data_IF_942111649239
#
_entry.id   IF_942111649239
#
_cell.length_a   1.000
_cell.length_b   1.000
_cell.length_c   1.000
_cell.angle_alpha   90.00
_cell.angle_beta   90.00
_cell.angle_gamma   90.00
#
_symmetry.space_group_name_H-M   'P 1'
#
loop_
_entity.id
_entity.type
_entity.pdbx_description
1 polymer ?
#
# COMPACT_ATOMS: atom_id res chain seq x y z
N UNK A 1 -30.39 -51.28 -33.20
CA UNK A 1 -28.98 -50.81 -32.26
C UNK A 1 -28.81 -49.38 -32.71
N UNK A 2 -28.64 -48.71 -31.66
CA UNK A 2 -27.57 -48.35 -30.69
C UNK A 2 -26.59 -47.57 -31.20
N UNK A 3 -26.33 -46.15 -30.62
CA UNK A 3 -25.30 -45.43 -30.65
C UNK A 3 -25.47 -44.04 -30.80
N UNK A 4 -25.50 -42.95 -29.73
CA UNK A 4 -25.18 -43.10 -28.56
C UNK A 4 -24.30 -41.31 -28.39
N UNK A 5 -24.73 -40.59 -28.20
CA UNK A 5 -23.54 -39.12 -27.62
C UNK A 5 -22.78 -39.19 -28.14
N UNK A 6 -22.21 -37.95 -28.62
CA UNK A 6 -21.47 -36.76 -27.70
C UNK A 6 -20.66 -35.40 -28.35
N UNK A 7 -21.20 -34.38 -28.23
CA UNK A 7 -20.91 -33.15 -28.98
C UNK A 7 -20.27 -32.65 -27.83
N UNK A 8 -19.21 -32.68 -27.29
CA UNK A 8 -17.78 -32.01 -26.38
C UNK A 8 -18.23 -30.57 -26.56
N UNK A 9 -18.78 -29.85 -25.34
CA UNK A 9 -18.42 -28.24 -25.46
C UNK A 9 -16.92 -28.04 -24.64
N UNK A 10 -16.42 -27.43 -25.29
CA UNK A 10 -15.07 -26.77 -24.90
C UNK A 10 -15.17 -25.83 -24.27
N UNK A 11 -15.23 -25.77 -22.77
CA UNK A 11 -15.25 -24.51 -21.84
C UNK A 11 -13.64 -23.89 -21.83
N UNK A 12 -13.49 -23.13 -22.56
CA UNK A 12 -12.16 -22.23 -22.36
C UNK A 12 -12.35 -21.11 -21.48
N UNK A 13 -12.12 -21.79 -20.51
CA UNK A 13 -11.61 -20.83 -18.99
C UNK A 13 -10.28 -19.96 -19.31
N UNK A 14 -10.08 -18.84 -19.94
CA UNK A 14 -9.80 -17.76 -19.91
C UNK A 14 -9.87 -16.77 -18.45
N UNK A 15 -8.45 -17.83 -17.53
CA UNK A 15 -8.46 -17.21 -16.32
C UNK A 15 -7.47 -16.04 -16.80
N UNK A 16 -8.09 -14.67 -16.27
CA UNK A 16 -7.63 -13.45 -15.99
C UNK A 16 -6.58 -13.66 -15.27
N UNK A 17 -4.85 -13.36 -16.02
CA UNK A 17 -4.16 -13.67 -14.85
C UNK A 17 -3.97 -12.51 -13.48
N UNK A 18 -4.40 -11.81 -12.58
CA UNK A 18 -4.69 -10.84 -12.05
C UNK A 18 -2.64 -10.65 -11.73
N UNK A 19 -2.33 -9.71 -12.48
CA UNK A 19 -1.33 -9.28 -12.48
C UNK A 19 -0.79 -8.90 -10.58
N UNK A 20 -0.27 -9.60 -10.00
CA UNK A 20 -0.18 -9.28 -8.28
C UNK A 20 1.32 -7.61 -9.26
N UNK A 21 1.08 -7.04 -8.38
CA UNK A 21 2.25 -6.00 -8.32
C UNK A 21 3.50 -6.35 -8.17
N UNK A 22 4.52 -6.52 -8.97
CA UNK A 22 5.96 -7.49 -8.42
C UNK A 22 6.72 -6.77 -8.04
N UNK A 23 7.13 -6.46 -6.79
CA UNK A 23 7.49 -5.82 -6.04
C UNK A 23 8.98 -6.19 -5.67
N UNK A 24 10.12 -5.44 -5.73
CA UNK A 24 11.30 -5.80 -6.05
C UNK A 24 12.21 -5.81 -4.56
N UNK A 25 12.60 -6.92 -3.67
CA UNK A 25 13.18 -6.64 -2.83
C UNK A 25 14.59 -6.19 -2.74
N UNK A 26 14.86 -4.93 -2.02
CA UNK A 26 16.12 -4.65 -1.69
C UNK A 26 16.57 -4.64 -0.71
N UNK A 27 15.89 -4.63 0.26
CA UNK A 27 16.93 -4.66 1.81
C UNK A 27 15.57 -5.18 3.47
N UNK A 28 15.59 -5.77 4.55
CA UNK A 28 15.27 -5.26 5.09
C UNK A 28 15.74 -5.37 6.59
N UNK A 29 15.05 -4.29 7.33
CA UNK A 29 15.29 -3.48 8.19
C UNK A 29 13.97 -2.77 9.39
N UNK A 30 14.55 -3.20 10.62
CA UNK A 30 13.97 -3.11 11.92
C UNK A 30 12.69 -3.39 11.63
N UNK A 31 12.19 -4.37 11.41
CA UNK A 31 10.80 -4.85 10.82
C UNK A 31 10.18 -4.35 9.62
N UNK A 32 10.82 -4.00 9.11
CA UNK A 32 10.18 -3.38 7.56
C UNK A 32 10.94 -3.76 6.39
N UNK A 33 10.00 -3.99 5.36
CA UNK A 33 10.79 -4.62 4.30
C UNK A 33 10.85 -3.06 3.67
N UNK A 34 12.32 -3.13 2.80
CA UNK A 34 12.69 -2.20 1.76
C UNK A 34 12.77 -2.65 0.58
N UNK A 35 12.01 -2.13 -0.49
CA UNK A 35 11.69 -2.60 -1.63
C UNK A 35 11.58 -1.40 -2.81
N UNK A 36 11.06 -2.33 -4.10
CA UNK A 36 11.60 -1.41 -5.28
C UNK A 36 10.63 -1.40 -6.25
N UNK A 37 9.89 -0.47 -6.14
CA UNK A 37 8.06 -0.58 -7.44
C UNK A 37 8.62 -0.05 -8.54
N UNK A 38 9.04 -0.75 -9.50
CA UNK A 38 9.25 -0.83 -11.16
C UNK A 38 8.01 0.15 -11.65
N UNK A 39 6.31 0.19 -11.31
CA UNK A 39 5.55 1.07 -12.01
C UNK A 39 5.42 2.71 -11.37
N UNK A 40 6.36 2.71 -9.86
CA UNK A 40 6.71 4.33 -10.00
C UNK A 40 7.97 4.74 -10.10
N UNK A 41 8.64 4.38 -11.33
CA UNK A 41 9.79 4.87 -12.09
C UNK A 41 10.78 3.98 -11.13
N UNK A 42 10.94 2.88 -10.32
CA UNK A 42 11.62 2.12 -9.50
C UNK A 42 12.00 3.44 -8.20
N UNK A 43 10.63 3.85 -7.91
CA UNK A 43 10.36 4.41 -6.35
C UNK A 43 11.00 3.19 -5.34
N UNK A 44 11.24 3.70 -4.42
CA UNK A 44 11.23 3.15 -3.06
C UNK A 44 10.35 3.17 -1.90
N UNK A 45 10.25 2.26 -1.41
CA UNK A 45 9.73 2.07 -0.45
C UNK A 45 9.98 1.32 0.71
N UNK A 46 9.26 1.60 1.81
CA UNK A 46 9.12 0.87 3.16
C UNK A 46 7.77 0.00 2.92
N UNK A 47 7.89 -1.31 3.54
CA UNK A 47 6.37 -2.18 3.84
C UNK A 47 6.52 -3.04 4.85
N UNK A 48 5.22 -2.97 5.78
CA UNK A 48 4.76 -3.83 6.92
C UNK A 48 3.68 -4.65 6.54
N UNK A 49 3.60 -5.53 7.11
CA UNK A 49 2.50 -6.72 7.08
C UNK A 49 1.62 -6.38 8.90
N UNK A 50 0.48 -6.67 9.23
CA UNK A 50 0.58 -6.48 10.35
C UNK A 50 -0.69 -7.89 10.85
N UNK A 51 -0.37 -7.79 12.16
CA UNK A 51 -1.29 -8.96 12.68
C UNK A 51 -3.10 -8.99 12.43
N UNK A 52 -3.48 -7.64 12.33
CA UNK A 52 -4.43 -7.28 12.29
C UNK A 52 -5.31 -7.80 10.24
N UNK A 53 -4.29 -7.73 9.85
CA UNK A 53 -4.77 -7.92 7.92
C UNK A 53 -4.07 -6.71 7.65
N UNK A 54 -3.37 -5.68 8.21
CA UNK A 54 -3.23 -4.44 7.66
C UNK A 54 -1.65 -4.75 6.20
N UNK A 55 -1.97 -4.30 5.42
CA UNK A 55 -0.53 -4.44 4.42
C UNK A 55 -0.35 -2.67 4.15
N UNK A 56 0.80 -2.06 4.55
CA UNK A 56 1.27 -0.64 4.50
C UNK A 56 2.48 -0.23 4.02
N UNK A 57 2.09 0.68 2.78
CA UNK A 57 3.31 0.79 2.38
C UNK A 57 3.70 2.00 2.19
N UNK A 58 5.10 2.73 2.76
CA UNK A 58 5.24 3.84 2.42
C UNK A 58 6.61 4.55 1.64
N UNK A 59 6.36 5.40 0.93
CA UNK A 59 7.19 5.13 -0.03
C UNK A 59 7.27 6.47 -1.20
N UNK A 60 7.86 6.69 -1.99
CA UNK A 60 8.39 7.52 -2.75
C UNK A 60 8.14 7.41 -4.45
N UNK A 61 7.12 8.64 -4.85
CA UNK A 61 7.13 8.47 -6.33
C UNK A 61 8.08 9.01 -7.26
N UNK A 62 8.88 8.70 -8.07
CA UNK A 62 10.08 8.75 -9.13
C UNK A 62 9.87 9.96 -9.93
N UNK A 63 8.28 10.04 -10.50
CA UNK A 63 7.88 10.95 -11.31
C UNK A 63 7.84 12.06 -10.77
N UNK A 64 7.64 12.31 -8.99
CA UNK A 64 7.10 13.90 -9.44
C UNK A 64 7.68 13.78 -7.40
N UNK A 65 7.22 15.23 -6.77
CA UNK A 65 8.02 15.73 -5.40
C UNK A 65 7.35 14.83 -4.43
N UNK A 66 6.26 13.92 -4.81
CA UNK A 66 5.35 13.29 -3.78
C UNK A 66 5.88 11.94 -3.46
N UNK A 67 5.66 12.04 -2.00
CA UNK A 67 5.51 10.75 -1.16
C UNK A 67 3.89 9.85 -1.00
N UNK A 68 3.87 8.68 -0.62
CA UNK A 68 2.46 8.00 -0.70
C UNK A 68 2.70 6.93 0.58
N UNK A 69 1.40 6.60 0.64
CA UNK A 69 0.82 5.66 1.53
C UNK A 69 -0.11 4.56 1.03
N UNK A 70 -0.03 3.49 0.77
CA UNK A 70 -0.80 2.86 0.38
C UNK A 70 -1.23 1.54 1.58
N UNK A 71 -2.56 1.62 2.34
CA UNK A 71 -2.60 1.45 3.14
C UNK A 71 -4.16 0.08 2.88
N UNK A 72 -3.82 -0.74 3.14
CA UNK A 72 -4.88 -2.18 2.72
C UNK A 72 -5.34 -2.80 4.44
N UNK A 73 -6.41 -2.93 4.47
CA UNK A 73 -6.93 -3.39 5.26
C UNK A 73 -8.78 -4.04 5.05
N UNK A 74 -9.09 -5.28 5.46
CA UNK A 74 -10.54 -5.56 5.19
C UNK A 74 -11.74 -4.08 6.21
N UNK A 75 -10.78 -3.87 6.88
CA UNK A 75 -11.68 -2.81 7.51
C UNK A 75 -12.25 -1.54 6.53
N UNK A 76 -11.82 -1.72 5.93
CA UNK A 76 -11.88 -0.47 4.47
C UNK A 76 -13.53 -0.76 3.77
N UNK A 77 -13.84 -2.58 3.93
CA UNK A 77 -15.08 -2.60 3.61
C UNK A 77 -14.74 -2.53 1.85
N UNK A 78 -16.22 -1.74 1.39
CA UNK A 78 -16.11 -2.11 -0.20
C UNK A 78 -15.97 -0.92 -0.79
N UNK A 79 -14.36 -0.58 -1.16
CA UNK A 79 -13.92 0.53 -2.08
C UNK A 79 -14.08 0.33 -3.19
N UNK A 80 -14.36 1.48 -4.10
CA UNK A 80 -14.06 1.22 -5.27
C UNK A 80 -12.49 1.93 -5.54
N UNK A 81 -12.53 1.01 -6.85
CA UNK A 81 -11.04 1.47 -7.27
C UNK A 81 -10.89 2.94 -8.26
N UNK A 82 -9.93 3.95 -7.62
CA UNK A 82 -10.00 5.03 -8.28
C UNK A 82 -11.07 5.90 -7.90
N UNK A 83 -11.86 5.64 -6.77
CA UNK A 83 -12.92 6.77 -6.04
C UNK A 83 -12.05 7.10 -4.81
N UNK A 84 -11.81 8.67 -5.36
CA UNK A 84 -11.75 9.23 -3.65
C UNK A 84 -12.51 9.35 -2.51
N UNK A 85 -11.68 9.43 -1.65
CA UNK A 85 -12.09 8.85 0.26
C UNK A 85 -11.75 9.98 0.95
N UNK A 86 -12.52 10.93 2.00
CA UNK A 86 -11.93 11.73 2.93
C UNK A 86 -11.12 10.33 3.92
N UNK A 87 -10.07 10.63 4.02
CA UNK A 87 -9.19 10.16 5.41
C UNK A 87 -8.59 11.23 6.06
N UNK A 88 -8.56 10.37 7.77
CA UNK A 88 -7.74 11.15 8.85
C UNK A 88 -7.13 9.90 9.06
N UNK A 89 -5.36 11.17 9.54
CA UNK A 89 -4.47 10.16 10.26
C UNK A 89 -4.30 11.08 11.44
N UNK A 90 -4.21 10.09 12.72
CA UNK A 90 -3.71 10.19 13.78
C UNK A 90 -2.41 9.87 14.52
N UNK A 91 -1.24 10.76 14.37
CA UNK A 91 0.02 10.27 14.60
C UNK A 91 0.39 11.12 15.90
N UNK A 92 0.31 10.28 16.85
CA UNK A 92 0.63 9.83 18.36
C UNK A 92 -0.67 10.95 18.74
N UNK A 93 -1.64 11.07 17.98
CA UNK A 93 -2.75 12.18 18.93
C UNK A 93 -2.53 13.65 17.57
N UNK A 94 -1.73 13.74 16.97
CA UNK A 94 -1.71 15.24 15.98
C UNK A 94 -2.71 14.51 14.87
N UNK A 95 -3.45 15.07 14.40
CA UNK A 95 -4.90 14.88 13.58
C UNK A 95 -4.11 15.77 11.73
N UNK A 96 -3.78 14.77 11.25
CA UNK A 96 -3.91 15.28 10.06
C UNK A 96 -5.15 15.09 9.03
N UNK A 97 -5.66 15.61 8.17
CA UNK A 97 -6.49 15.24 7.01
C UNK A 97 -6.13 15.18 5.62
N UNK A 98 -6.90 14.12 4.82
CA UNK A 98 -6.04 14.14 3.30
C UNK A 98 -7.34 13.47 2.53
N UNK A 99 -7.25 13.08 1.32
CA UNK A 99 -8.07 12.04 0.58
C UNK A 99 -6.91 11.17 0.17
N UNK A 100 -7.95 10.20 -0.16
CA UNK A 100 -6.75 8.42 -0.61
C UNK A 100 -8.00 8.21 -1.39
N UNK A 101 -7.51 7.67 -2.91
CA UNK A 101 -7.94 7.13 -4.09
C UNK A 101 -8.25 5.59 -3.43
N UNK A 102 -9.39 4.93 -3.48
CA UNK A 102 -9.47 3.49 -3.26
C UNK A 102 -9.26 2.65 -4.39
N UNK A 103 -8.30 1.57 -3.67
CA UNK A 103 -7.43 0.79 -4.87
C UNK A 103 -7.82 -0.84 -3.91
N UNK A 104 -6.75 -1.59 -5.10
CA UNK A 104 -6.46 -3.26 -4.27
C UNK A 104 -5.26 -3.77 -3.81
N UNK A 105 -4.58 -4.13 -3.21
CA UNK A 105 -3.38 -4.69 -2.64
C UNK A 105 -3.70 -6.00 -2.74
N UNK A 106 -2.90 -6.64 -3.43
CA UNK A 106 -3.08 -8.14 -3.59
C UNK A 106 -4.60 -9.21 -2.91
N UNK A 107 -5.55 -8.02 -3.56
CA UNK A 107 -7.10 -8.67 -3.01
C UNK A 107 -7.40 -8.03 -1.68
N UNK A 108 -7.02 -7.24 -1.23
CA UNK A 108 -7.02 -6.67 -0.10
C UNK A 108 -7.55 -5.00 -0.42
N UNK A 109 -8.87 -4.51 -0.06
CA UNK A 109 -9.20 -3.35 -0.56
C UNK A 109 -8.12 -1.99 0.81
N UNK A 110 -8.26 -0.92 -0.29
CA UNK A 110 -6.79 -0.24 0.39
C UNK A 110 -7.63 1.47 -0.47
N UNK A 111 -6.58 2.59 0.50
CA UNK A 111 -6.27 3.40 -0.41
C UNK A 111 -4.96 4.10 -0.34
N UNK A 112 -4.98 4.57 -1.86
CA UNK A 112 -3.58 5.45 -2.31
C UNK A 112 -3.69 7.01 -1.71
N UNK A 113 -2.76 7.25 -0.72
CA UNK A 113 -2.93 8.47 -0.05
C UNK A 113 -1.45 9.45 -0.55
N UNK A 114 -1.44 10.14 -1.89
CA UNK A 114 -0.77 11.22 -1.96
C UNK A 114 -0.13 12.00 -0.91
N UNK A 115 0.80 12.45 -0.31
CA UNK A 115 1.42 13.92 0.13
C UNK A 115 2.50 14.43 -0.38
N UNK A 116 2.50 15.72 0.11
CA UNK A 116 4.00 16.35 -0.89
C UNK A 116 4.69 17.69 0.41
N UNK A 117 4.26 16.98 1.94
CA UNK A 117 4.33 17.37 3.23
C UNK A 117 5.79 17.04 3.86
N UNK A 118 7.07 17.38 3.65
CA UNK A 118 7.93 16.85 4.56
C UNK A 118 8.14 16.77 6.28
N UNK A 119 7.13 17.68 6.51
CA UNK A 119 6.48 17.72 8.34
C UNK A 119 5.71 16.13 8.45
N UNK A 120 4.85 15.98 7.58
CA UNK A 120 3.93 14.67 7.78
C UNK A 120 5.54 13.31 7.55
N UNK A 121 5.98 13.34 6.80
CA UNK A 121 6.65 11.86 6.41
C UNK A 121 7.84 12.13 7.69
N UNK A 122 8.09 13.51 7.98
CA UNK A 122 8.91 13.26 9.67
C UNK A 122 8.42 12.75 10.39
N UNK A 123 6.68 13.24 10.69
CA UNK A 123 6.59 12.60 11.73
C UNK A 123 5.96 11.57 11.80
N UNK A 124 5.55 10.34 10.63
CA UNK A 124 5.79 9.33 10.26
C UNK A 124 7.14 8.63 10.80
N UNK A 125 8.20 9.50 10.40
CA UNK A 125 9.59 8.78 10.98
C UNK A 125 9.57 8.61 12.79
N UNK A 126 9.06 9.82 13.00
CA UNK A 126 9.81 10.04 14.43
C UNK A 126 8.77 9.19 15.78
N UNK A 127 7.15 9.61 15.44
CA UNK A 127 6.37 8.78 16.00
C UNK A 127 6.31 7.41 16.33
N UNK A 128 5.64 7.20 17.07
CA UNK A 128 5.09 5.57 17.89
C UNK A 128 3.76 4.76 17.01
N UNK A 129 2.90 5.64 17.26
CA UNK A 129 1.63 5.17 16.60
C UNK A 129 1.12 5.84 15.30
N UNK A 130 0.25 5.84 14.29
CA UNK A 130 -0.64 6.04 12.94
C UNK A 130 -1.47 5.42 12.92
N UNK A 131 -3.04 5.55 13.55
CA UNK A 131 -3.81 5.73 13.20
C UNK A 131 -4.61 6.00 12.06
N UNK A 132 -5.27 5.39 11.33
CA UNK A 132 -5.53 5.74 9.98
C UNK A 132 -7.38 5.37 10.08
N UNK A 133 -8.52 6.15 9.79
CA UNK A 133 -9.31 6.74 9.90
C UNK A 133 -10.50 6.99 8.43
N UNK A 134 -11.13 6.39 8.08
CA UNK A 134 -12.37 6.91 7.21
C UNK A 134 -13.78 7.41 7.54
N UNK A 135 -14.45 7.92 7.38
CA UNK A 135 -15.67 8.77 7.74
C UNK A 135 -16.08 7.95 8.84
N UNK A 136 -16.20 6.51 8.19
CA UNK A 136 -17.06 5.87 9.35
C UNK A 136 -16.19 5.16 10.88
N UNK A 137 -15.40 5.86 10.66
CA UNK A 137 -14.16 5.46 11.69
C UNK A 137 -13.04 5.35 11.65
N UNK A 138 -12.43 4.48 13.25
CA UNK A 138 -10.76 3.71 12.50
C UNK A 138 -10.90 2.87 11.93
N UNK A 139 -9.70 2.80 11.02
CA UNK A 139 -9.90 1.28 9.58
C UNK A 139 -8.95 0.37 10.67
N UNK A 140 -7.73 1.31 11.00
CA UNK A 140 -6.38 0.26 11.42
C UNK A 140 -5.04 1.69 12.16
N UNK A 141 -4.54 0.38 12.89
CA UNK A 141 -3.13 1.58 13.98
C UNK A 141 -2.27 0.55 13.39
N UNK A 142 -1.57 1.42 12.85
CA UNK A 142 -0.05 1.19 12.43
C UNK A 142 0.87 1.38 13.42
N UNK A 143 2.29 0.23 14.18
CA UNK A 143 3.15 0.82 14.86
C UNK A 143 4.01 1.29 14.01
N UNK A 144 4.74 2.40 14.24
CA UNK A 144 5.89 2.75 13.42
C UNK A 144 6.94 2.66 14.28
N UNK A 145 7.00 1.93 14.62
CA UNK A 145 8.83 1.55 15.61
C UNK A 145 9.37 0.90 14.30
N UNK A 146 10.77 1.60 14.14
CA UNK A 146 11.63 1.23 13.08
C UNK A 146 11.51 2.27 12.15
N UNK A 147 10.40 2.85 11.86
CA UNK A 147 9.84 3.49 10.62
C UNK A 147 11.23 4.51 10.08
N UNK A 148 11.55 5.07 11.20
CA UNK A 148 12.88 6.05 10.87
C UNK A 148 14.20 5.33 9.67
N UNK A 149 14.54 4.44 11.06
CA UNK A 149 15.09 3.57 9.60
C UNK A 149 15.33 3.24 8.64
N UNK A 150 14.11 2.40 8.31
CA UNK A 150 13.38 2.20 7.04
C UNK A 150 13.19 3.02 6.04
N UNK A 151 12.56 4.29 6.47
CA UNK A 151 12.76 5.26 5.64
C UNK A 151 13.87 6.32 5.29
N UNK A 152 15.31 5.89 6.31
CA UNK A 152 16.31 6.31 5.38
C UNK A 152 17.26 5.46 4.63
N UNK A 153 16.51 3.97 4.70
CA UNK A 153 17.24 3.41 3.98
C UNK A 153 16.50 2.92 2.55
N UNK A 154 15.38 3.93 2.50
CA UNK A 154 14.50 3.82 1.32
C UNK A 154 15.14 5.02 0.77
N UNK A 155 15.46 5.95 1.30
CA UNK A 155 16.44 6.91 0.72
C UNK A 155 17.40 6.41 0.50
N UNK A 156 18.44 5.83 0.75
CA UNK A 156 19.68 5.08 0.49
C UNK A 156 19.18 4.39 -0.86
N UNK A 157 18.24 3.48 -0.66
CA UNK A 157 17.71 3.16 -1.97
C UNK A 157 17.31 3.61 -3.58
N UNK A 158 16.52 5.13 -3.08
CA UNK A 158 16.15 6.05 -4.12
C UNK A 158 17.56 6.55 -5.12
N UNK A 159 18.49 6.73 -3.90
CA UNK A 159 20.02 7.02 -4.44
C UNK A 159 20.82 6.23 -5.15
N UNK A 160 19.95 4.73 -5.05
CA UNK A 160 20.86 3.89 -6.28
C UNK A 160 20.18 3.66 -7.22
N UNK A 161 19.22 4.15 -7.24
CA UNK A 161 17.85 3.97 -8.26
C UNK A 161 18.25 4.99 -9.41
N UNK A 162 18.65 6.15 -9.40
CA UNK A 162 19.45 7.18 -9.85
C UNK A 162 18.47 8.41 -9.84
#
# INVERSE_FOLDING_TARGET
MKMILAGAVALLATGVAVQAQELQGFDQVAGWDVLVDPTLDNGCLINAEFEDGSDVRIGFDMRGPTGYIHAANDGWGDIVEGQSYPVSFSLDGEVYQGEGEGLYIDGLPGVDIEFDSIDFLMDIAQKQTMELSSESGPVMTIDLTGSAVALARAVECQDAQG
#
